data_IF_309267077896
#
_entry.id   IF_309267077896
#
_cell.length_a   1.000
_cell.length_b   1.000
_cell.length_c   1.000
_cell.angle_alpha   90.00
_cell.angle_beta   90.00
_cell.angle_gamma   90.00
#
_symmetry.space_group_name_H-M   'P 1'
#
loop_
_entity.id
_entity.type
_entity.pdbx_description
1 polymer ?
#
# COMPACT_ATOMS: atom_id res chain seq x y z
N UNK A 1 7.94 5.87 -6.84
CA UNK A 1 7.21 7.02 -5.59
C UNK A 1 7.77 7.78 -4.73
N UNK A 2 8.48 7.23 -4.37
CA UNK A 2 9.84 8.06 -3.26
C UNK A 2 10.11 9.04 -3.74
N UNK A 3 10.80 9.54 -4.96
CA UNK A 3 11.00 10.72 -5.34
C UNK A 3 9.29 11.50 -5.55
N UNK A 4 9.01 11.47 -5.94
CA UNK A 4 7.56 11.82 -6.34
C UNK A 4 6.92 12.13 -5.28
N UNK A 5 6.44 11.67 -4.08
CA UNK A 5 6.12 11.86 -2.92
C UNK A 5 6.85 12.97 -2.02
N UNK A 6 8.26 12.61 -1.75
CA UNK A 6 9.30 13.78 -1.59
C UNK A 6 9.40 15.08 -2.04
N UNK A 7 9.64 15.16 -3.18
CA UNK A 7 9.41 16.32 -4.39
C UNK A 7 8.47 17.38 -3.79
N UNK A 8 7.38 16.50 -3.82
CA UNK A 8 6.03 17.61 -3.59
C UNK A 8 5.62 17.41 -2.01
N UNK A 9 6.09 17.08 -0.87
CA UNK A 9 5.53 16.88 0.28
C UNK A 9 4.44 16.44 0.43
N UNK A 10 3.82 15.25 -0.55
CA UNK A 10 3.21 14.60 -0.01
C UNK A 10 2.37 13.98 1.25
N UNK A 11 3.56 13.62 2.01
CA UNK A 11 3.29 12.59 3.11
C UNK A 11 4.54 11.41 3.48
N UNK A 12 4.37 10.78 4.25
CA UNK A 12 5.29 9.58 4.51
C UNK A 12 5.01 8.60 3.81
N UNK A 13 6.37 8.09 2.89
CA UNK A 13 6.30 6.38 2.45
C UNK A 13 7.96 5.87 3.20
N UNK A 14 7.13 4.28 3.25
CA UNK A 14 8.15 3.60 3.60
C UNK A 14 8.10 2.27 3.46
N UNK A 15 9.30 1.72 3.74
CA UNK A 15 9.58 0.14 2.96
C UNK A 15 9.04 -0.38 4.13
N UNK A 16 10.01 -1.40 4.15
CA UNK A 16 9.37 -3.10 5.25
C UNK A 16 9.79 -2.60 6.78
N UNK A 17 10.06 -1.52 7.09
CA UNK A 17 10.23 -0.75 8.31
C UNK A 17 8.77 -0.07 8.72
N UNK A 18 8.16 0.39 7.94
CA UNK A 18 7.04 0.66 8.04
C UNK A 18 5.88 -0.37 9.05
N UNK A 19 5.36 -0.03 10.05
CA UNK A 19 4.56 -0.77 10.88
C UNK A 19 3.29 -0.31 11.16
N UNK A 20 2.40 -0.34 11.30
CA UNK A 20 0.68 -0.11 11.41
C UNK A 20 -0.27 -1.31 11.80
N UNK A 21 -0.75 -0.27 13.37
CA UNK A 21 -1.68 -1.94 14.27
C UNK A 21 -3.18 -0.97 13.11
N UNK A 22 -3.72 -2.10 12.55
CA UNK A 22 -4.90 -1.86 11.77
C UNK A 22 -5.83 -1.69 12.57
N UNK A 23 -6.07 -2.81 13.81
CA UNK A 23 -6.98 -2.92 14.49
C UNK A 23 -6.66 -3.48 16.40
N UNK A 24 -7.59 -2.94 16.88
CA UNK A 24 -6.75 -3.37 18.63
C UNK A 24 -8.26 -4.48 19.01
N UNK A 25 -7.90 -5.26 20.28
CA UNK A 25 -8.38 -6.16 20.60
C UNK A 25 -8.47 -7.24 19.88
N UNK A 26 -8.50 -7.71 19.31
CA UNK A 26 -6.56 -8.28 19.82
C UNK A 26 -6.38 -7.44 18.75
N UNK A 27 -5.13 -7.08 19.06
CA UNK A 27 -3.93 -6.29 18.17
C UNK A 27 -4.14 -6.84 16.40
N UNK A 28 -3.69 -5.96 15.02
CA UNK A 28 -3.46 -6.39 13.93
C UNK A 28 -2.50 -5.87 13.31
N UNK A 29 -1.13 -6.01 13.43
CA UNK A 29 -0.31 -5.37 13.50
C UNK A 29 0.29 -5.30 11.86
N UNK A 30 0.42 -4.89 10.90
CA UNK A 30 1.26 -5.11 9.38
C UNK A 30 2.17 -4.87 9.04
N UNK A 31 2.97 -4.78 8.02
CA UNK A 31 4.08 -4.41 7.30
C UNK A 31 4.31 -4.75 6.21
N UNK A 32 3.32 -3.57 5.08
CA UNK A 32 3.37 -3.91 3.77
C UNK A 32 5.01 -3.21 3.20
N UNK A 33 4.97 -3.81 2.24
CA UNK A 33 6.70 -3.65 1.28
C UNK A 33 6.62 -2.62 1.23
N UNK A 34 5.70 -1.94 1.14
CA UNK A 34 5.57 -0.36 0.61
C UNK A 34 4.30 0.33 0.90
N UNK A 35 4.62 1.31 1.61
CA UNK A 35 3.48 2.43 2.19
C UNK A 35 3.53 3.72 2.15
N UNK A 36 2.04 4.41 1.72
CA UNK A 36 2.23 5.86 1.49
C UNK A 36 1.14 5.96 3.13
N UNK A 37 1.33 7.54 3.58
CA UNK A 37 0.55 7.81 4.97
C UNK A 37 0.47 9.55 4.06
N UNK A 38 -0.75 9.92 4.06
CA UNK A 38 -0.68 11.21 3.61
C UNK A 38 0.14 12.20 4.97
N UNK A 39 0.41 13.24 4.14
CA UNK A 39 1.04 14.58 5.55
C UNK A 39 -0.19 14.63 6.18
N UNK A 40 -1.22 15.18 6.01
CA UNK A 40 -2.19 15.37 7.60
C UNK A 40 -2.41 14.26 8.42
N UNK A 41 -2.32 12.86 7.70
CA UNK A 41 -2.89 12.00 8.51
C UNK A 41 -1.69 11.88 9.60
N UNK A 42 -0.20 12.09 9.34
CA UNK A 42 0.67 11.66 10.43
C UNK A 42 0.70 12.57 11.32
N UNK A 43 0.85 11.84 12.45
CA UNK A 43 1.04 12.38 13.92
C UNK A 43 2.31 13.36 13.99
N UNK A 44 2.38 13.95 14.58
CA UNK A 44 3.55 14.98 15.14
C UNK A 44 4.96 14.02 15.32
N UNK A 45 5.96 14.76 14.93
CA UNK A 45 7.40 13.82 14.61
C UNK A 45 7.79 13.01 16.15
N UNK A 46 7.63 13.37 16.86
CA UNK A 46 7.77 13.17 18.34
C UNK A 46 6.87 12.24 18.83
N UNK A 47 5.72 12.22 18.43
CA UNK A 47 4.81 11.28 18.26
C UNK A 47 4.96 9.45 17.61
N UNK A 48 5.74 9.86 16.66
CA UNK A 48 6.54 8.22 16.17
C UNK A 48 6.90 7.56 16.72
N UNK A 49 6.56 6.08 16.40
CA UNK A 49 6.84 5.23 17.25
C UNK A 49 7.68 4.20 16.24
N UNK A 50 7.69 2.95 16.70
CA UNK A 50 8.04 1.54 15.84
C UNK A 50 6.41 1.27 15.00
N UNK A 51 5.68 1.29 15.56
CA UNK A 51 4.28 1.12 15.00
C UNK A 51 3.56 2.14 15.13
N UNK A 52 2.83 2.94 13.59
CA UNK A 52 1.68 3.53 14.08
C UNK A 52 0.70 3.07 14.06
N UNK A 53 -0.09 3.82 14.80
CA UNK A 53 -1.51 3.77 15.06
C UNK A 53 -2.48 3.81 14.23
N UNK A 54 -2.40 3.95 12.65
CA UNK A 54 -2.98 4.44 12.30
C UNK A 54 -2.80 3.66 10.89
N UNK A 55 -3.94 3.44 9.62
CA UNK A 55 -3.74 2.81 8.38
C UNK A 55 -3.30 3.45 7.85
N UNK A 56 -2.22 2.81 6.56
CA UNK A 56 -1.68 3.42 5.40
C UNK A 56 -3.07 4.20 4.31
N UNK A 57 -2.36 4.96 3.77
CA UNK A 57 -3.78 5.23 2.64
C UNK A 57 -3.42 4.32 1.56
N UNK A 58 -2.51 4.07 0.90
CA UNK A 58 -1.41 3.25 0.13
C UNK A 58 -1.04 1.85 0.85
N UNK A 59 -1.51 0.71 0.63
CA UNK A 59 -0.32 -0.70 1.04
C UNK A 59 0.34 -1.35 -0.15
N UNK A 60 1.50 -1.39 -0.21
CA UNK A 60 1.87 -2.55 -1.09
C UNK A 60 2.48 -4.07 -0.94
N UNK A 61 1.88 -5.26 -1.32
CA UNK A 61 2.15 -6.19 -0.88
C UNK A 61 2.45 -6.72 -2.39
N UNK A 62 4.15 -7.61 -2.45
CA UNK A 62 4.55 -8.50 -3.75
C UNK A 62 4.84 -9.79 -2.76
N UNK A 63 3.69 -10.42 -3.79
CA UNK A 63 3.40 -11.51 -4.13
C UNK A 63 4.77 -12.54 -3.55
N UNK A 64 5.26 -13.41 -2.93
CA UNK A 64 6.54 -14.34 -3.24
C UNK A 64 6.17 -16.12 -3.66
N UNK A 65 6.03 -16.88 -4.00
CA UNK A 65 6.25 -17.74 -3.98
C UNK A 65 5.87 -18.57 -3.36
N UNK A 66 5.97 -18.39 -1.95
CA UNK A 66 5.43 -18.97 -0.57
C UNK A 66 4.37 -18.65 -0.29
N UNK A 67 3.53 -17.94 -0.97
CA UNK A 67 2.70 -17.24 -0.11
C UNK A 67 1.41 -17.71 -1.11
N UNK A 68 0.23 -18.13 -0.62
CA UNK A 68 -0.77 -18.41 -0.44
C UNK A 68 -1.91 -17.84 -1.32
N UNK A 69 -2.97 -17.72 -1.87
CA UNK A 69 -3.96 -16.75 -2.29
C UNK A 69 -4.64 -16.55 -0.81
N UNK A 70 -4.82 -17.57 -0.36
CA UNK A 70 -5.76 -17.05 0.89
C UNK A 70 -5.27 -16.02 1.63
N UNK A 71 -3.70 -16.38 2.08
CA UNK A 71 -3.01 -15.17 3.15
C UNK A 71 -3.36 -13.85 2.55
N UNK A 72 -2.77 -13.56 1.06
CA UNK A 72 -2.66 -12.56 0.32
C UNK A 72 -3.98 -11.84 0.29
N UNK A 73 -5.17 -12.47 -0.14
CA UNK A 73 -6.71 -11.89 0.53
C UNK A 73 -6.88 -11.32 1.88
N UNK A 74 -6.54 -12.39 2.96
CA UNK A 74 -7.00 -11.98 4.44
C UNK A 74 -6.10 -10.49 4.90
N UNK A 75 -4.90 -10.69 4.17
CA UNK A 75 -4.38 -8.92 4.64
C UNK A 75 -5.09 -7.98 3.60
N UNK A 76 -5.39 -8.22 2.04
CA UNK A 76 -6.16 -7.51 1.59
C UNK A 76 -7.08 -6.93 2.51
N UNK A 77 -7.96 -8.03 2.70
CA UNK A 77 -9.54 -7.63 3.63
C UNK A 77 -9.42 -6.72 4.91
N UNK A 78 -7.87 -6.88 5.99
CA UNK A 78 -7.21 -6.35 6.90
C UNK A 78 -7.60 -4.64 6.62
N UNK A 79 -6.50 -4.53 5.47
CA UNK A 79 -5.87 -3.17 5.10
C UNK A 79 -7.39 -2.81 4.94
N UNK A 80 -8.49 -2.87 3.41
CA UNK A 80 -9.63 -2.55 3.80
C UNK A 80 -10.55 -2.16 4.96
N UNK A 81 -10.58 -3.07 5.81
CA UNK A 81 -11.44 -2.70 7.00
C UNK A 81 -10.90 -1.83 7.83
N UNK A 82 -9.34 -1.50 7.90
CA UNK A 82 -9.01 -0.71 8.74
C UNK A 82 -9.12 0.22 7.61
N UNK A 83 -9.93 0.74 6.62
CA UNK A 83 -9.78 1.98 5.71
C UNK A 83 -8.55 2.68 4.93
N UNK A 84 -7.60 1.53 4.53
CA UNK A 84 -6.91 1.52 3.32
C UNK A 84 -7.45 2.04 2.09
N UNK A 85 -7.23 3.03 1.59
CA UNK A 85 -8.01 3.28 0.00
C UNK A 85 -7.63 2.66 -0.74
N UNK A 86 -6.10 2.41 -1.23
CA UNK A 86 -5.36 1.81 -2.06
C UNK A 86 -4.94 0.57 -1.69
N UNK A 87 -5.30 -0.64 -2.35
CA UNK A 87 -4.01 -1.98 -1.77
C UNK A 87 -3.96 -2.02 -3.37
N UNK A 88 -2.11 -2.56 -3.02
CA UNK A 88 -1.36 -3.03 -4.73
C UNK A 88 -1.30 -4.39 -4.50
N UNK A 89 -1.26 -5.22 -4.83
CA UNK A 89 -0.93 -6.22 -4.86
C UNK A 89 -0.03 -6.58 -5.95
N UNK A 90 1.36 -7.08 -5.82
CA UNK A 90 2.18 -7.38 -7.17
C UNK A 90 2.45 -8.67 -7.19
N UNK A 91 2.33 -9.07 -8.38
CA UNK A 91 2.46 -10.52 -8.44
C UNK A 91 3.40 -10.69 -10.02
N UNK A 92 4.92 -11.10 -9.54
CA UNK A 92 6.04 -10.75 -10.12
C UNK A 92 5.90 -11.96 -11.39
N UNK A 93 5.59 -13.15 -10.36
CA UNK A 93 5.28 -14.16 -11.59
C UNK A 93 4.59 -14.16 -12.90
N UNK A 94 3.51 -13.26 -12.75
CA UNK A 94 2.63 -13.44 -13.88
C UNK A 94 2.83 -11.64 -14.46
N UNK A 95 3.66 -10.78 -13.75
CA UNK A 95 4.06 -9.44 -14.13
C UNK A 95 2.95 -8.43 -14.30
N UNK A 96 2.03 -8.69 -13.24
CA UNK A 96 0.61 -8.08 -12.73
C UNK A 96 0.52 -7.63 -11.39
N UNK A 97 -0.41 -6.49 -11.51
CA UNK A 97 -0.79 -5.48 -9.84
C UNK A 97 -2.17 -6.14 -10.27
N UNK A 98 -2.98 -5.86 -8.98
CA UNK A 98 -4.14 -6.00 -8.80
C UNK A 98 -4.61 -5.20 -7.63
N UNK A 99 -5.47 -4.07 -7.67
CA UNK A 99 -5.48 -2.99 -6.75
C UNK A 99 -6.62 -2.85 -6.56
N UNK A 100 -6.73 -2.88 -5.18
CA UNK A 100 -8.16 -3.39 -4.51
C UNK A 100 -8.60 -1.77 -4.18
N UNK A 101 -9.54 -1.49 -3.54
CA UNK A 101 -10.53 -0.29 -3.68
C UNK A 101 -11.57 -0.16 -2.43
N UNK A 102 -11.68 0.88 -1.69
CA UNK A 102 -12.44 1.10 -0.66
C UNK A 102 -14.07 -0.04 -0.61
N UNK A 103 -14.36 0.29 -1.79
CA UNK A 103 -15.94 -0.18 -2.45
C UNK A 103 -15.69 -1.94 -2.50
N UNK A 104 -14.48 -2.05 -2.21
CA UNK A 104 -14.37 -3.91 -2.57
C UNK A 104 -14.34 -4.37 -3.94
N UNK A 105 -14.65 -3.04 -4.96
CA UNK A 105 -13.39 -3.81 -6.56
C UNK A 105 -12.35 -4.10 -6.24
N UNK A 106 -11.90 -4.70 -7.51
CA UNK A 106 -10.51 -4.81 -7.78
C UNK A 106 -10.49 -4.90 -9.49
N UNK A 107 -9.38 -4.45 -9.65
CA UNK A 107 -8.80 -4.29 -10.95
C UNK A 107 -7.48 -4.72 -11.15
N UNK A 108 -7.22 -5.27 -12.79
CA UNK A 108 -5.87 -5.85 -12.73
C UNK A 108 -5.28 -5.12 -13.72
N UNK A 109 -4.35 -5.17 -13.92
CA UNK A 109 -3.16 -4.28 -14.93
C UNK A 109 -2.48 -5.31 -14.69
N UNK A 110 -1.88 -5.34 -16.49
CA UNK A 110 -0.73 -5.40 -16.96
C UNK A 110 0.68 -5.37 -17.01
N UNK A 111 1.31 -5.58 -18.01
CA UNK A 111 2.49 -5.06 -18.67
C UNK A 111 2.52 -3.69 -19.35
N UNK A 112 1.26 -3.75 -20.36
CA UNK A 112 0.80 -1.95 -20.99
C UNK A 112 0.11 -1.93 -20.14
N UNK A 113 -0.37 -1.84 -18.87
CA UNK A 113 -1.37 -0.48 -18.00
C UNK A 113 -0.13 0.04 -17.89
N UNK A 114 -1.05 1.35 -17.07
CA UNK A 114 -0.14 2.20 -16.15
C UNK A 114 -1.55 2.29 -14.90
N UNK A 115 -0.37 2.33 -13.41
CA UNK A 115 -1.01 2.54 -12.65
C UNK A 115 -1.01 3.72 -12.19
N UNK A 116 -1.98 4.38 -11.50
CA UNK A 116 -1.87 5.84 -11.02
C UNK A 116 -2.55 5.79 -9.04
N UNK A 117 -2.45 6.79 -8.75
CA UNK A 117 -2.43 7.24 -6.98
C UNK A 117 -3.56 7.56 -7.32
N UNK A 118 -4.92 7.68 -8.04
CA UNK A 118 -5.72 8.01 -7.48
C UNK A 118 -6.19 9.49 -6.89
N UNK A 119 -6.92 9.62 -5.86
CA UNK A 119 -6.88 10.53 -5.30
C UNK A 119 -5.71 11.06 -4.07
N UNK A 120 -5.44 10.00 -3.68
CA UNK A 120 -4.15 9.91 -2.29
C UNK A 120 -3.12 10.45 -2.67
N UNK A 121 -2.95 10.39 -3.96
CA UNK A 121 -1.67 10.60 -4.54
C UNK A 121 -2.07 11.17 -6.25
N UNK A 122 -2.01 12.58 -6.06
CA UNK A 122 -2.73 12.80 -7.25
C UNK A 122 -1.10 13.25 -8.48
N UNK A 123 -1.72 12.82 -9.50
CA UNK A 123 -0.69 13.39 -10.81
C UNK A 123 0.94 11.88 -10.98
N UNK A 124 0.31 10.78 -9.30
CA UNK A 124 1.45 9.96 -9.72
C UNK A 124 0.89 8.60 -10.86
N UNK A 125 2.28 8.46 -11.20
CA UNK A 125 1.64 7.53 -12.54
C UNK A 125 2.98 6.52 -12.64
N UNK A 126 2.85 5.05 -12.30
CA UNK A 126 3.76 3.94 -13.10
C UNK A 126 3.37 3.42 -13.62
N UNK A 127 3.79 2.89 -15.39
CA UNK A 127 3.85 1.86 -15.82
C UNK A 127 4.23 0.72 -15.27
N UNK A 128 3.14 -0.26 -15.32
CA UNK A 128 3.46 -1.36 -14.83
C UNK A 128 4.41 -2.28 -15.13
N UNK A 129 5.42 -2.01 -16.54
CA UNK A 129 6.32 -3.16 -16.80
C UNK A 129 7.58 -2.09 -16.35
N UNK A 130 7.46 -0.89 -15.82
CA UNK A 130 8.87 -0.43 -15.06
C UNK A 130 8.67 -0.96 -13.62
N UNK A 131 7.85 -1.42 -12.84
CA UNK A 131 8.17 -2.51 -11.75
C UNK A 131 8.95 -3.71 -11.82
N UNK A 132 8.48 -4.10 -13.11
CA UNK A 132 9.45 -5.53 -13.62
C UNK A 132 10.60 -5.48 -14.36
N UNK A 133 10.88 -3.91 -14.60
CA UNK A 133 11.93 -4.13 -15.20
C UNK A 133 13.43 -4.55 -14.87
#
# INVERSE_FOLDING_TARGET
>A
MYAFVNARGLGYIAGVDGAYILKRDPDVVRVPDVSFVRAERMPPEEQWSRFLDLAPDLAVEVISPSDTVRDSLDKVREYLDAGVQLVWVVQPSRRMVTVYYPDRTARLYYDDATLDGGDILPGFTLPVADIFA
#
